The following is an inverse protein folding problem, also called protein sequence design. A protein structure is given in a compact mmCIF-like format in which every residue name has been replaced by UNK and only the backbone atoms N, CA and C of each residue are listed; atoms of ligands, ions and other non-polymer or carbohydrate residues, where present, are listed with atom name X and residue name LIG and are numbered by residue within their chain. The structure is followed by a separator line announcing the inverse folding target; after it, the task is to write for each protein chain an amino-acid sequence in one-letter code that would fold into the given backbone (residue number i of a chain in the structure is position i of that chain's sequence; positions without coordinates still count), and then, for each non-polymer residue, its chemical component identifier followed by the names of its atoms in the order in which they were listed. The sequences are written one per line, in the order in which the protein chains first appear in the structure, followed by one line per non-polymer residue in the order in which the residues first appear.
data_IF_184895376649
#
_entry.id   IF_184895376649
#
_cell.length_a   1.000
_cell.length_b   1.000
_cell.length_c   1.000
_cell.angle_alpha   90.00
_cell.angle_beta   90.00
_cell.angle_gamma   90.00
#
_symmetry.space_group_name_H-M   'P 1'
#
loop_
_entity.id
_entity.type
_entity.pdbx_description
1 polymer ?
#
# COMPACT_ATOMS: atom_id res chain seq x y z
N UNK A 1 3.51 15.23 -12.25
CA UNK A 1 4.32 14.67 -11.48
C UNK A 1 4.86 13.46 -12.02
N UNK A 2 5.99 12.57 -12.23
CA UNK A 2 6.46 10.51 -12.10
C UNK A 2 6.70 10.31 -10.48
N UNK A 3 6.64 9.40 -10.58
CA UNK A 3 6.77 8.37 -9.42
C UNK A 3 8.10 8.74 -9.36
N UNK A 4 9.20 8.33 -10.23
CA UNK A 4 10.60 8.92 -10.61
C UNK A 4 11.04 10.28 -10.00
N UNK A 5 10.26 11.39 -10.13
CA UNK A 5 10.28 12.63 -10.01
C UNK A 5 9.67 12.51 -8.14
N UNK A 6 8.81 12.03 -7.68
CA UNK A 6 8.76 11.74 -6.55
C UNK A 6 9.92 11.40 -5.97
N UNK A 7 10.94 10.22 -6.35
CA UNK A 7 11.87 9.78 -5.38
C UNK A 7 12.83 10.25 -5.41
N UNK A 8 13.16 10.92 -6.48
CA UNK A 8 14.14 11.90 -6.50
C UNK A 8 14.30 12.79 -5.80
N UNK A 9 13.22 13.73 -5.79
CA UNK A 9 13.27 15.13 -5.10
C UNK A 9 13.07 14.29 -3.36
N UNK A 10 12.43 13.08 -2.99
CA UNK A 10 12.34 12.92 -1.97
C UNK A 10 13.82 12.52 -1.56
N UNK A 11 14.79 11.58 -2.13
CA UNK A 11 16.00 11.21 -2.18
C UNK A 11 17.18 12.38 -1.93
N UNK A 12 17.21 13.41 -2.48
CA UNK A 12 17.77 14.80 -2.75
C UNK A 12 17.44 15.08 -1.37
N UNK A 13 16.46 15.29 -0.56
CA UNK A 13 15.80 16.03 0.64
C UNK A 13 16.61 15.30 1.86
N UNK A 14 16.58 13.65 1.46
CA UNK A 14 16.90 13.10 2.58
C UNK A 14 18.66 13.36 2.82
N UNK A 15 19.82 13.50 1.49
CA UNK A 15 20.68 14.03 1.90
C UNK A 15 20.71 15.20 2.50
N UNK A 16 20.07 16.14 2.60
CA UNK A 16 20.42 16.95 3.23
C UNK A 16 20.01 16.73 4.81
N UNK A 17 20.77 17.45 5.31
CA UNK A 17 21.06 17.49 6.99
C UNK A 17 20.27 18.27 7.82
N UNK A 18 19.26 17.56 7.95
CA UNK A 18 17.93 18.28 8.62
C UNK A 18 17.10 17.59 9.39
N UNK A 19 17.74 16.34 9.32
CA UNK A 19 17.64 14.95 10.24
C UNK A 19 18.79 13.64 10.36
N UNK A 20 19.23 13.59 11.51
CA UNK A 20 19.65 12.48 11.40
C UNK A 20 19.40 11.21 10.73
N UNK A 21 19.78 11.59 9.24
CA UNK A 21 19.53 10.77 7.90
C UNK A 21 20.29 9.35 7.90
N UNK A 22 20.19 8.40 7.68
CA UNK A 22 21.50 7.27 7.08
C UNK A 22 21.15 6.77 5.32
N UNK A 23 22.04 7.23 4.56
CA UNK A 23 21.16 6.73 3.10
C UNK A 23 22.68 5.81 2.74
N UNK A 24 21.90 4.62 2.07
CA UNK A 24 22.51 3.78 1.21
C UNK A 24 22.30 3.42 -0.01
N UNK A 25 22.99 3.32 -1.17
CA UNK A 25 22.51 2.94 -2.73
C UNK A 25 23.28 1.66 -2.79
N UNK A 26 22.49 0.92 -3.20
CA UNK A 26 23.30 -0.35 -3.96
C UNK A 26 22.91 -0.82 -5.61
N UNK A 27 23.47 -0.51 -6.53
CA UNK A 27 23.48 -0.84 -7.81
C UNK A 27 23.88 -2.50 -8.33
N UNK A 28 22.65 -3.31 -8.63
CA UNK A 28 23.06 -4.58 -9.21
C UNK A 28 22.50 -4.88 -10.07
N UNK A 29 23.19 -4.99 -11.95
CA UNK A 29 22.76 -4.93 -13.10
C UNK A 29 21.69 -3.95 -13.09
N UNK A 30 20.58 -3.78 -13.70
CA UNK A 30 19.24 -2.84 -13.39
C UNK A 30 18.44 -2.54 -12.37
N UNK A 31 19.05 -3.04 -11.25
CA UNK A 31 18.49 -2.91 -9.97
C UNK A 31 19.01 -1.66 -9.55
N UNK A 32 18.32 -0.31 -9.48
CA UNK A 32 18.93 0.58 -8.24
C UNK A 32 18.15 0.84 -7.04
N UNK A 33 18.74 0.19 -5.94
CA UNK A 33 18.49 0.09 -4.81
C UNK A 33 18.69 1.41 -3.73
N UNK A 34 18.14 2.70 -3.39
CA UNK A 34 17.77 3.76 -2.72
C UNK A 34 17.32 3.60 -1.20
N UNK A 35 18.54 3.05 -0.10
CA UNK A 35 17.77 2.91 1.23
C UNK A 35 17.81 4.09 2.14
N UNK A 36 17.13 4.91 2.96
CA UNK A 36 16.77 5.92 3.62
C UNK A 36 16.79 5.41 4.95
N UNK A 37 17.06 5.77 6.34
CA UNK A 37 16.75 5.58 7.10
C UNK A 37 16.77 6.78 8.44
N UNK A 38 15.15 7.54 8.46
CA UNK A 38 15.57 8.68 8.54
C UNK A 38 14.96 7.96 10.84
N UNK A 39 15.76 8.42 11.50
CA UNK A 39 15.70 9.09 12.90
C UNK A 39 14.80 10.16 12.98
N UNK A 40 12.99 10.43 12.90
CA UNK A 40 12.37 10.94 13.71
C UNK A 40 12.56 10.89 15.59
N UNK A 41 12.82 11.99 15.88
CA UNK A 41 13.09 12.06 17.61
C UNK A 41 11.97 10.92 18.15
N UNK A 42 11.06 10.55 17.86
CA UNK A 42 10.17 9.67 18.38
C UNK A 42 10.09 8.11 17.99
N UNK A 43 10.68 7.95 16.91
CA UNK A 43 10.42 6.64 15.64
C UNK A 43 11.41 6.72 14.32
N UNK A 44 11.87 5.54 14.37
CA UNK A 44 12.62 5.29 12.92
C UNK A 44 12.19 4.26 11.76
N UNK A 45 12.10 5.02 10.51
CA UNK A 45 11.34 5.51 9.58
C UNK A 45 12.39 4.74 8.47
N UNK A 46 12.22 3.71 7.78
CA UNK A 46 12.71 2.81 6.85
C UNK A 46 12.51 2.83 5.46
N UNK A 47 13.03 2.90 4.77
CA UNK A 47 12.72 2.95 3.20
C UNK A 47 13.68 2.15 2.42
N UNK A 48 13.13 1.43 1.22
CA UNK A 48 13.99 1.47 0.24
C UNK A 48 13.03 1.22 -0.56
N UNK A 49 13.65 2.02 -1.57
CA UNK A 49 13.11 2.88 -3.21
C UNK A 49 13.86 1.74 -3.78
N UNK A 50 13.21 1.14 -4.81
CA UNK A 50 13.92 0.51 -6.02
C UNK A 50 13.00 0.35 -7.42
N UNK A 51 13.98 0.86 -7.88
CA UNK A 51 14.47 1.43 -9.68
C UNK A 51 14.59 -0.08 -10.34
N UNK A 52 13.89 -0.53 -11.26
CA UNK A 52 14.34 -1.26 -12.35
C UNK A 52 14.43 -0.47 -13.66
N UNK A 53 16.03 -0.75 -14.17
CA UNK A 53 16.18 0.10 -15.68
C UNK A 53 15.45 1.76 -15.38
N UNK A 54 15.77 2.17 -14.55
CA UNK A 54 15.65 3.39 -14.07
C UNK A 54 13.82 3.85 -13.39
N UNK A 55 12.79 2.67 -13.74
CA UNK A 55 11.71 2.91 -13.69
C UNK A 55 11.15 2.65 -12.07
N UNK A 56 10.48 3.18 -11.69
CA UNK A 56 9.83 2.38 -10.51
C UNK A 56 9.36 1.45 -10.33
N UNK A 57 9.92 0.93 -9.47
CA UNK A 57 9.43 -0.80 -9.76
C UNK A 57 8.83 -1.08 -8.11
N UNK A 58 8.93 -0.83 -7.07
CA UNK A 58 8.65 -0.96 -5.60
C UNK A 58 9.17 0.24 -4.64
N UNK A 59 8.69 0.04 -3.70
CA UNK A 59 8.99 0.81 -2.42
C UNK A 59 8.15 -0.19 -1.34
N UNK A 60 9.44 -0.98 -0.35
CA UNK A 60 9.60 -1.18 0.87
C UNK A 60 9.25 -0.36 1.89
N UNK A 61 8.77 -0.39 2.88
CA UNK A 61 8.60 0.57 4.03
C UNK A 61 8.59 -0.37 5.44
N UNK A 62 9.65 0.42 6.53
CA UNK A 62 9.16 -0.14 7.48
C UNK A 62 8.86 1.02 8.61
N UNK A 63 8.03 1.00 9.95
CA UNK A 63 8.20 2.21 10.72
C UNK A 63 7.58 1.41 12.04
N UNK A 64 8.47 1.62 13.17
CA UNK A 64 8.04 1.56 14.81
C UNK A 64 7.50 2.35 14.76
N UNK A 65 6.25 2.02 16.09
CA UNK A 65 5.19 2.99 16.31
C UNK A 65 5.17 3.22 17.77
N UNK A 66 6.50 2.28 18.39
CA UNK A 66 6.46 2.11 19.94
C UNK A 66 5.92 1.06 20.65
N UNK A 67 5.82 0.74 21.83
CA UNK A 67 5.47 -0.47 22.90
C UNK A 67 5.26 -1.88 21.75
N UNK A 68 6.43 -1.96 20.69
CA UNK A 68 6.69 -3.00 20.10
C UNK A 68 5.70 -3.44 18.93
N UNK A 69 4.88 -2.39 18.63
CA UNK A 69 4.05 -2.45 17.26
C UNK A 69 4.43 -1.43 16.03
N UNK A 70 4.82 -2.32 14.94
CA UNK A 70 5.54 -2.13 13.92
C UNK A 70 4.91 -2.37 12.75
N UNK A 71 4.95 -1.58 11.48
CA UNK A 71 3.76 -1.87 10.47
C UNK A 71 5.45 -1.61 9.09
N UNK A 72 4.70 -2.95 8.50
CA UNK A 72 5.56 -2.74 7.12
C UNK A 72 4.78 -2.68 6.06
N UNK A 73 5.00 -2.27 5.10
CA UNK A 73 4.64 -1.61 3.94
C UNK A 73 5.28 -2.16 2.67
N UNK A 74 4.34 -2.65 1.65
CA UNK A 74 5.12 -2.84 0.45
C UNK A 74 4.14 -2.59 -0.55
N UNK A 75 4.89 -1.22 -1.18
CA UNK A 75 3.94 -1.22 -2.73
C UNK A 75 4.80 -1.38 -4.06
N UNK A 76 3.84 -1.70 -4.85
CA UNK A 76 4.39 -1.79 -6.47
C UNK A 76 3.22 -0.90 -7.29
N UNK A 77 4.49 -0.49 -7.87
CA UNK A 77 3.96 0.05 -9.29
C UNK A 77 4.43 -0.69 -10.67
N UNK A 78 3.26 -0.72 -11.51
CA UNK A 78 2.98 -1.48 -13.00
C UNK A 78 2.20 -0.56 -13.54
N UNK A 79 2.12 -0.27 -14.62
CA UNK A 79 1.35 -0.04 -15.33
C UNK A 79 0.58 1.37 -15.17
N UNK A 80 0.86 1.98 -14.48
CA UNK A 80 -0.14 3.27 -13.87
C UNK A 80 -0.83 3.05 -12.55
N UNK A 81 -0.42 1.83 -12.10
CA UNK A 81 -1.38 1.04 -10.86
C UNK A 81 -0.11 1.18 -9.74
N UNK A 82 -0.80 1.59 -8.59
CA UNK A 82 -0.30 1.39 -7.45
C UNK A 82 -1.29 0.63 -6.70
N UNK A 83 -0.13 -0.75 -6.40
CA UNK A 83 -0.67 -1.56 -5.30
C UNK A 83 -0.17 -1.13 -4.29
N UNK A 84 -0.36 -1.46 -2.57
CA UNK A 84 0.46 -1.75 -1.45
C UNK A 84 -0.08 -2.72 -0.75
N UNK A 85 0.51 -3.46 0.28
CA UNK A 85 -0.11 -3.78 1.17
C UNK A 85 0.96 -3.41 2.35
N UNK A 86 0.13 -3.12 3.94
CA UNK A 86 0.95 -2.64 4.68
C UNK A 86 0.34 -4.18 6.19
N UNK A 87 1.10 -4.45 6.57
CA UNK A 87 0.87 -5.07 7.90
C UNK A 87 1.20 -4.84 9.00
N UNK A 88 0.05 -4.75 10.01
CA UNK A 88 0.46 -4.15 11.06
C UNK A 88 1.06 -5.56 12.21
N UNK A 89 1.95 -5.32 12.75
CA UNK A 89 2.37 -6.63 13.82
C UNK A 89 3.43 -6.53 14.85
N UNK A 90 3.37 -7.07 16.19
CA UNK A 90 3.72 -7.40 17.14
C UNK A 90 4.20 -8.18 17.71
N UNK A 91 6.03 -8.69 17.76
CA UNK A 91 6.48 -9.96 17.86
C UNK A 91 6.30 -10.36 16.15
N UNK A 92 6.16 -11.77 16.39
CA UNK A 92 5.54 -12.18 15.15
C UNK A 92 3.55 -12.35 14.72
N UNK A 93 3.25 -11.77 15.37
CA UNK A 93 1.87 -11.93 15.33
C UNK A 93 1.18 -10.50 14.74
N UNK A 94 0.86 -10.71 12.99
CA UNK A 94 -0.15 -9.91 12.61
C UNK A 94 -1.52 -9.55 13.17
N UNK A 95 -1.35 -8.35 13.34
CA UNK A 95 -2.74 -7.77 14.07
C UNK A 95 -3.71 -6.98 13.31
N UNK A 96 -3.31 -6.53 12.10
CA UNK A 96 -3.91 -6.24 10.76
C UNK A 96 -3.45 -5.93 9.75
N UNK A 97 -3.88 -5.69 8.66
CA UNK A 97 -3.66 -5.80 7.30
C UNK A 97 -4.37 -4.49 6.41
N UNK A 98 -3.70 -3.62 5.63
CA UNK A 98 -4.60 -3.04 5.14
C UNK A 98 -3.85 -3.13 3.07
N UNK A 99 -4.93 -3.00 2.46
CA UNK A 99 -4.52 -3.16 1.11
C UNK A 99 -5.07 -1.59 0.32
N UNK A 100 -4.00 -1.64 -0.26
CA UNK A 100 -4.73 -0.33 -1.23
C UNK A 100 -4.41 -0.28 -2.52
N UNK A 101 -5.34 0.53 -3.64
CA UNK A 101 -5.67 0.38 -4.67
C UNK A 101 -5.42 1.72 -5.02
N UNK A 102 -4.45 2.06 -5.91
CA UNK A 102 -3.91 3.87 -6.30
C UNK A 102 -3.48 4.10 -7.97
N UNK A 103 -3.42 4.95 -7.96
CA UNK A 103 -2.43 5.57 -9.16
C UNK A 103 -1.35 6.40 -9.21
N UNK A 104 -0.55 6.31 -10.11
CA UNK A 104 1.21 6.64 -9.90
C UNK A 104 0.53 8.23 -9.72
N UNK A 105 -0.55 8.60 -11.22
CA UNK A 105 -0.83 9.97 -10.79
C UNK A 105 -1.72 10.62 -9.75
N UNK A 106 -1.77 9.73 -8.41
CA UNK A 106 -2.30 10.43 -7.80
C UNK A 106 -1.62 10.32 -6.43
N UNK A 107 -0.04 9.93 -7.04
CA UNK A 107 1.13 10.05 -5.41
C UNK A 107 0.94 11.33 -5.16
N UNK A 108 1.32 11.93 -3.91
CA UNK A 108 1.96 13.34 -3.98
C UNK A 108 2.81 13.17 -2.85
N UNK A 109 3.84 14.94 -3.26
CA UNK A 109 4.78 14.44 -1.95
C UNK A 109 4.39 14.96 -0.57
N UNK A 110 5.40 14.24 0.77
CA UNK A 110 4.58 14.12 1.76
C UNK A 110 4.99 15.39 2.14
N UNK A 111 3.92 16.03 2.56
CA UNK A 111 4.19 17.53 3.53
C UNK A 111 4.96 17.58 4.50
N UNK A 112 5.49 16.24 5.12
CA UNK A 112 5.89 16.38 6.48
C UNK A 112 7.51 16.02 5.87
N UNK A 113 7.53 15.78 4.71
CA UNK A 113 8.74 15.31 4.08
C UNK A 113 9.52 13.97 4.99
N UNK A 114 8.84 13.25 5.36
CA UNK A 114 9.36 11.47 5.83
C UNK A 114 9.22 10.73 4.91
N UNK A 115 8.19 10.52 4.57
CA UNK A 115 7.39 9.49 3.40
C UNK A 115 8.45 9.68 1.95
N UNK A 116 8.49 9.05 0.68
CA UNK A 116 9.28 8.97 -0.25
C UNK A 116 7.53 9.89 -1.24
N UNK A 117 6.14 9.27 -0.46
CA UNK A 117 5.04 10.24 -0.95
C UNK A 117 3.79 9.61 -0.57
N UNK A 118 3.04 10.38 -0.36
CA UNK A 118 1.53 9.86 0.49
C UNK A 118 0.74 9.73 -0.76
N UNK A 119 -0.24 8.58 -0.82
CA UNK A 119 -1.79 8.31 -1.34
C UNK A 119 -2.22 10.45 -1.05
N UNK A 120 -2.57 10.90 -2.85
CA UNK A 120 -3.41 11.96 -2.64
C UNK A 120 -4.89 11.41 -2.98
N UNK A 121 -4.93 10.53 -3.45
CA UNK A 121 -5.88 9.89 -4.05
C UNK A 121 -5.86 8.32 -4.02
N UNK A 122 -7.00 7.34 -3.14
CA UNK A 122 -7.19 6.07 -3.80
C UNK A 122 -8.27 5.33 -4.62
N UNK A 123 -8.17 4.60 -5.32
CA UNK A 123 -9.45 3.87 -5.77
C UNK A 123 -10.10 2.95 -4.42
N UNK A 124 -9.45 2.20 -4.21
CA UNK A 124 -9.89 1.43 -2.95
C UNK A 124 -9.12 1.35 -1.47
N UNK A 125 -9.38 1.30 -0.53
CA UNK A 125 -8.52 0.51 0.76
C UNK A 125 -9.97 0.13 1.52
N UNK A 126 -8.95 -1.38 1.92
CA UNK A 126 -9.91 -2.37 2.23
C UNK A 126 -8.47 -2.08 3.85
N UNK A 127 -9.20 -2.97 4.73
CA UNK A 127 -8.46 -2.94 6.29
C UNK A 127 -9.49 -4.49 6.86
N UNK A 128 -8.37 -5.30 6.73
CA UNK A 128 -8.62 -6.49 7.64
C UNK A 128 -8.18 -6.44 9.16
N UNK A 129 -8.75 -7.19 10.09
CA UNK A 129 -8.53 -7.58 11.51
C UNK A 129 -8.50 -9.02 11.99
N UNK A 130 -7.51 -8.93 12.44
CA UNK A 130 -7.25 -10.34 13.25
C UNK A 130 -8.54 -10.64 14.20
N UNK A 131 -9.35 -12.03 13.36
CA UNK A 131 -9.91 -12.43 14.44
C UNK A 131 -10.50 -13.84 14.49
N UNK A 132 -10.84 -14.65 15.23
CA UNK A 132 -10.92 -16.38 15.31
C UNK A 132 -9.62 -16.55 14.54
N UNK A 133 -8.56 -16.63 14.32
CA UNK A 133 -7.62 -17.07 13.83
C UNK A 133 -7.61 -16.72 12.25
N UNK A 134 -8.28 -15.84 11.91
CA UNK A 134 -8.53 -15.34 10.40
C UNK A 134 -8.01 -14.32 10.67
N UNK A 135 -8.12 -13.18 9.16
CA UNK A 135 -7.97 -11.86 8.85
C UNK A 135 -8.87 -11.41 7.91
N UNK A 136 -10.24 -10.90 8.77
CA UNK A 136 -11.56 -10.88 8.29
C UNK A 136 -11.55 -9.42 7.99
N UNK A 137 -12.42 -8.76 6.68
CA UNK A 137 -12.15 -7.75 6.18
C UNK A 137 -13.11 -7.26 7.03
N UNK A 138 -12.79 -5.49 7.84
CA UNK A 138 -13.01 -4.94 8.79
C UNK A 138 -13.51 -3.52 7.87
N UNK A 139 -13.30 -3.17 7.18
CA UNK A 139 -13.62 -2.01 6.64
C UNK A 139 -13.27 -1.72 4.85
N UNK A 140 -13.89 -1.26 4.28
CA UNK A 140 -13.59 -1.18 2.82
C UNK A 140 -14.10 0.33 2.30
N UNK A 141 -13.35 0.78 1.44
CA UNK A 141 -13.63 2.17 1.24
C UNK A 141 -13.34 2.25 -0.28
N UNK A 142 -14.13 3.27 -1.00
CA UNK A 142 -13.67 3.61 -2.67
C UNK A 142 -13.33 5.05 -2.53
N UNK A 143 -12.67 5.58 -4.12
CA UNK A 143 -12.91 7.12 -3.99
C UNK A 143 -12.25 8.02 -3.11
N UNK A 144 -11.12 7.34 -2.13
CA UNK A 144 -10.62 8.56 -1.48
C UNK A 144 -9.75 9.52 -2.01
N UNK A 145 -9.95 10.39 -1.39
CA UNK A 145 -9.81 11.89 -1.64
C UNK A 145 -9.13 12.53 -0.89
N UNK A 146 -7.95 13.44 -0.53
CA UNK A 146 -7.47 14.15 0.49
C UNK A 146 -7.55 15.18 0.84
N UNK A 147 -7.69 15.77 -0.93
CA UNK A 147 -8.22 17.34 -0.85
C UNK A 147 -9.28 17.73 -0.46
N UNK A 148 -10.30 17.00 -0.50
CA UNK A 148 -11.72 17.21 -0.64
C UNK A 148 -12.69 16.34 0.83
N UNK A 149 -11.55 15.89 1.12
CA UNK A 149 -12.00 14.78 2.03
C UNK A 149 -13.00 13.54 1.80
N UNK A 150 -13.39 13.46 0.77
CA UNK A 150 -13.87 12.59 0.02
C UNK A 150 -13.64 11.06 0.36
N UNK A 151 -15.11 10.04 0.60
CA UNK A 151 -14.79 8.72 0.53
C UNK A 151 -16.11 8.32 0.61
N UNK A 152 -16.39 6.77 -0.56
CA UNK A 152 -17.63 6.30 -0.29
C UNK A 152 -17.20 4.85 0.50
N UNK A 153 -18.37 5.09 1.55
CA UNK A 153 -17.45 3.76 2.19
C UNK A 153 -18.81 2.38 2.21
N UNK A 154 -17.95 1.59 1.84
CA UNK A 154 -18.51 -0.05 1.52
C UNK A 154 -19.03 -0.78 2.44
N UNK A 155 -18.31 -1.15 3.31
CA UNK A 155 -17.90 -1.36 5.20
C UNK A 155 -17.14 -1.04 6.12
N UNK A 156 -17.98 -0.34 7.11
CA UNK A 156 -17.67 0.00 8.36
C UNK A 156 -18.73 0.45 9.37
N UNK A 157 -18.23 0.41 10.67
CA UNK A 157 -19.07 0.83 11.84
C UNK A 157 -20.28 1.09 11.45
N UNK A 158 -21.60 0.65 11.36
CA UNK A 158 -22.50 1.12 10.40
C UNK A 158 -23.24 1.21 9.24
N UNK A 159 -22.29 1.02 8.58
CA UNK A 159 -22.44 1.08 6.88
C UNK A 159 -22.07 -0.84 6.34
N UNK A 160 -23.26 -1.41 6.02
CA UNK A 160 -22.95 -2.51 5.61
C UNK A 160 -23.45 -2.57 4.00
N UNK A 161 -22.74 -2.39 2.75
CA UNK A 161 -23.30 -2.99 1.80
C UNK A 161 -23.14 -3.78 0.84
N UNK A 162 -24.10 -4.86 0.65
CA UNK A 162 -23.68 -5.99 -0.55
C UNK A 162 -23.39 -5.68 -1.95
N UNK A 163 -23.95 -4.62 -2.14
CA UNK A 163 -23.50 -3.80 -3.70
C UNK A 163 -23.96 -2.25 -3.62
N UNK A 164 -23.58 -1.55 -4.53
CA UNK A 164 -22.84 -0.17 -4.67
C UNK A 164 -22.55 -0.01 -6.24
N UNK A 165 -23.03 1.48 -6.56
CA UNK A 165 -22.39 1.97 -7.46
C UNK A 165 -22.00 3.59 -7.54
N UNK A 166 -20.91 3.78 -7.41
CA UNK A 166 -20.73 5.55 -7.07
C UNK A 166 -19.53 6.14 -7.73
N UNK A 167 -20.14 7.18 -8.34
CA UNK A 167 -19.33 8.00 -9.33
C UNK A 167 -18.96 9.35 -8.70
N UNK A 168 -17.35 9.43 -9.26
CA UNK A 168 -16.71 10.55 -8.64
C UNK A 168 -15.45 10.74 -9.31
N UNK A 169 -15.59 12.49 -9.67
CA UNK A 169 -14.90 13.09 -11.09
C UNK A 169 -14.29 12.40 -11.95
N UNK A 170 -15.73 11.72 -12.54
CA UNK A 170 -15.90 10.72 -13.88
C UNK A 170 -15.58 9.38 -13.91
N UNK A 171 -15.32 8.68 -12.79
CA UNK A 171 -14.51 7.23 -12.42
C UNK A 171 -15.75 6.77 -11.48
N UNK A 172 -16.05 5.82 -12.19
CA UNK A 172 -17.44 5.19 -11.92
C UNK A 172 -16.96 3.73 -11.45
N UNK A 173 -17.32 3.67 -9.75
CA UNK A 173 -17.11 2.57 -8.96
C UNK A 173 -18.30 1.38 -8.89
N UNK A 174 -18.43 -0.06 -9.60
CA UNK A 174 -19.30 -0.59 -8.96
C UNK A 174 -19.05 -2.11 -8.34
N UNK A 175 -19.28 -2.41 -7.35
CA UNK A 175 -19.03 -3.03 -6.12
C UNK A 175 -20.21 -4.16 -5.96
N UNK A 176 -19.55 -5.26 -5.71
CA UNK A 176 -20.36 -6.52 -5.12
C UNK A 176 -19.77 -7.09 -4.09
N UNK A 177 -19.99 -7.81 -2.87
CA UNK A 177 -19.74 -8.01 -1.57
C UNK A 177 -19.87 -9.28 -1.53
N UNK A 178 -19.71 -10.46 -1.23
CA UNK A 178 -19.91 -11.98 -0.68
C UNK A 178 -19.14 -12.54 -0.11
N UNK A 179 -18.70 -13.65 -0.61
CA UNK A 179 -17.85 -14.28 0.09
C UNK A 179 -16.03 -13.67 -1.04
N UNK A 180 -16.10 -12.51 -1.64
CA UNK A 180 -15.31 -11.62 -2.23
C UNK A 180 -15.69 -10.14 -2.09
N UNK A 181 -14.49 -9.44 -2.64
CA UNK A 181 -14.95 -8.13 -2.95
C UNK A 181 -14.37 -7.94 -4.97
N UNK A 182 -15.83 -7.63 -5.27
CA UNK A 182 -15.58 -8.09 -6.59
C UNK A 182 -16.24 -6.00 -7.11
N UNK A 183 -15.07 -5.33 -7.50
CA UNK A 183 -14.78 -4.35 -7.99
C UNK A 183 -15.14 -4.06 -9.39
N UNK A 184 -15.44 -3.17 -10.40
CA UNK A 184 -15.61 -2.66 -11.39
C UNK A 184 -15.35 -1.04 -11.53
N UNK A 185 -13.82 -0.38 -11.79
CA UNK A 185 -13.81 0.70 -11.91
C UNK A 185 -13.76 1.10 -13.71
N UNK A 186 -14.66 2.17 -14.01
CA UNK A 186 -15.11 2.63 -15.23
C UNK A 186 -14.51 3.91 -15.26
N UNK A 187 -12.81 3.89 -16.13
CA UNK A 187 -12.48 5.39 -16.70
C UNK A 187 -12.27 5.56 -17.70
N UNK A 188 -11.29 5.29 -18.54
CA UNK A 188 -10.77 5.45 -19.70
C UNK A 188 -10.10 3.91 -19.83
N UNK A 189 -10.64 3.50 -19.15
CA UNK A 189 -10.94 1.47 -19.58
C UNK A 189 -11.44 1.02 -18.61
N UNK A 190 -11.85 -0.25 -18.50
CA UNK A 190 -12.65 -1.12 -17.62
C UNK A 190 -11.58 -2.20 -17.00
N UNK A 191 -11.28 -1.67 -15.75
CA UNK A 191 -10.76 -2.32 -14.75
C UNK A 191 -11.80 -3.39 -13.47
N UNK A 192 -11.10 -4.63 -13.64
CA UNK A 192 -12.09 -5.55 -12.66
C UNK A 192 -10.81 -5.80 -11.57
N UNK A 193 -11.08 -5.83 -10.03
CA UNK A 193 -10.65 -6.57 -9.03
C UNK A 193 -11.72 -7.28 -8.81
N UNK A 194 -10.92 -8.42 -8.10
CA UNK A 194 -11.50 -9.40 -7.25
C UNK A 194 -10.95 -9.86 -6.24
N UNK A 195 -10.62 -9.69 -5.05
CA UNK A 195 -10.36 -9.69 -3.64
C UNK A 195 -10.86 -10.06 -2.09
N UNK A 196 -10.17 -10.70 -1.89
CA UNK A 196 -11.00 -11.57 -1.17
C UNK A 196 -11.31 -10.79 0.41
N UNK A 197 -12.38 -11.65 0.81
CA UNK A 197 -12.79 -10.90 2.02
C UNK A 197 -12.49 -10.89 3.49
N UNK A 198 -11.72 -12.36 3.46
CA UNK A 198 -11.22 -13.28 4.35
C UNK A 198 -9.58 -13.94 4.01
N UNK A 199 -8.62 -14.41 4.68
CA UNK A 199 -7.78 -14.98 4.64
C UNK A 199 -7.32 -15.53 6.24
N UNK A 200 -6.91 -16.44 5.83
CA UNK A 200 -6.24 -17.82 6.97
C UNK A 200 -4.57 -17.44 7.55
N UNK A 201 -4.29 -17.54 8.93
CA UNK A 201 -3.52 -17.41 9.68
C UNK A 201 -1.85 -17.55 8.51
N UNK A 202 -2.19 -18.83 8.05
CA UNK A 202 -0.98 -19.33 7.33
C UNK A 202 -0.68 -18.58 6.17
N UNK A 203 -1.61 -17.82 5.23
CA UNK A 203 -1.90 -17.00 4.17
C UNK A 203 -1.25 -15.64 4.57
N UNK A 204 -1.84 -15.01 5.89
CA UNK A 204 -1.00 -13.50 6.63
C UNK A 204 0.06 -13.87 6.70
N UNK A 205 0.65 -15.32 7.50
CA UNK A 205 2.16 -15.03 7.84
C UNK A 205 2.96 -15.30 6.34
N UNK A 206 2.65 -16.49 5.38
CA UNK A 206 2.75 -15.99 3.69
C UNK A 206 3.24 -14.31 3.17
N UNK A 207 1.99 -13.42 3.67
CA UNK A 207 2.18 -12.31 3.53
C UNK A 207 3.17 -11.46 4.10
N UNK A 208 3.21 -11.91 5.54
CA UNK A 208 4.54 -11.27 6.21
C UNK A 208 5.60 -11.31 5.92
N UNK A 209 6.27 -12.70 5.42
CA UNK A 209 7.64 -12.91 5.11
C UNK A 209 7.78 -12.74 3.80
N UNK A 210 6.76 -12.55 2.43
CA UNK A 210 6.87 -11.68 2.03
C UNK A 210 7.25 -10.13 1.93
N UNK A 211 6.63 -9.28 3.03
CA UNK A 211 6.78 -7.95 3.11
C UNK A 211 8.67 -8.24 3.99
N UNK A 212 8.85 -9.04 4.77
CA UNK A 212 10.14 -9.29 5.79
C UNK A 212 11.65 -9.81 5.11
N UNK A 213 11.19 -10.48 4.24
CA UNK A 213 12.45 -11.16 3.40
C UNK A 213 12.88 -11.07 2.75
N UNK A 214 12.46 -9.75 1.60
CA UNK A 214 12.63 -9.01 0.19
C UNK A 214 12.16 -9.80 -0.97
N UNK A 215 11.62 -11.45 -0.64
CA UNK A 215 10.73 -11.54 -2.28
C UNK A 215 10.00 -10.16 -2.93
N UNK A 216 9.58 -9.16 -1.99
CA UNK A 216 8.76 -8.33 -3.30
C UNK A 216 9.94 -7.66 -4.32
N UNK A 217 11.11 -7.85 -4.17
CA UNK A 217 11.99 -7.59 -5.40
C UNK A 217 11.27 -8.30 -6.59
N UNK A 218 10.86 -9.40 -6.60
CA UNK A 218 10.34 -9.97 -7.62
C UNK A 218 8.69 -10.02 -7.88
N UNK A 219 8.22 -8.66 -7.14
CA UNK A 219 7.09 -8.40 -7.96
C UNK A 219 5.90 -8.71 -7.21
N UNK A 220 4.66 -8.60 -7.18
CA UNK A 220 3.66 -8.55 -6.90
C UNK A 220 2.97 -9.68 -6.46
N UNK A 221 3.48 -10.74 -7.66
CA UNK A 221 2.87 -12.08 -8.26
C UNK A 221 2.68 -13.10 -6.70
N UNK A 222 3.11 -12.78 -5.76
CA UNK A 222 2.99 -13.95 -4.69
C UNK A 222 2.07 -13.62 -3.34
N UNK A 223 1.67 -12.30 -3.75
CA UNK A 223 0.72 -11.53 -2.79
C UNK A 223 -0.58 -11.60 -3.92
N UNK A 224 -0.48 -11.31 -5.01
CA UNK A 224 -1.52 -11.78 -5.98
C UNK A 224 -2.05 -13.06 -5.44
N UNK A 225 -1.74 -14.42 -5.60
CA UNK A 225 -2.01 -15.48 -5.70
C UNK A 225 -2.75 -15.63 -4.40
N UNK A 226 -2.61 -14.91 -2.98
CA UNK A 226 -3.17 -14.25 -2.20
C UNK A 226 -4.74 -14.00 -2.24
N UNK A 227 -4.53 -12.63 -2.51
CA UNK A 227 -5.47 -11.56 -2.46
C UNK A 227 -6.53 -11.93 -3.78
N UNK A 228 -5.86 -11.68 -4.88
CA UNK A 228 -6.75 -11.78 -6.38
C UNK A 228 -7.48 -12.48 -6.76
N UNK A 229 -7.99 -13.67 -5.57
CA UNK A 229 -8.73 -15.16 -6.02
C UNK A 229 -9.90 -15.45 -4.95
N UNK A 230 -10.70 -14.02 -4.89
CA UNK A 230 -11.77 -14.29 -4.37
C UNK A 230 -12.59 -15.58 -4.78
N UNK A 231 -13.12 -16.79 -4.80
CA UNK A 231 -14.02 -17.48 -4.73
C UNK A 231 -15.55 -17.10 -5.59
#
# INVERSE_FOLDING_TARGET
MSVEALFDSYYDRATIPLRNTEFQREQSGSIDIRHVVEHDEFRDLRHKIILKDGVASSVWREQEWGLGETSIDVTQFEDGIVKQISLRYTGDSVTGLKISLSRDEWLIPDPDHRLPYIFGRADMETWYKANDFQMGLNRLRLAWDQETKHTFSVRELGVDKDKAEHLYRGIEYRIEIDDAIRLTIEDKGSRNINWRTSMSADEVRTLFEYANKEPWLSGWGPVAKIIENGK
#
